data_IF_398565766460
#
_entry.id   IF_398565766460
#
_cell.length_a   1.000
_cell.length_b   1.000
_cell.length_c   1.000
_cell.angle_alpha   90.00
_cell.angle_beta   90.00
_cell.angle_gamma   90.00
#
_symmetry.space_group_name_H-M   'P 1'
#
loop_
_entity.id
_entity.type
_entity.pdbx_description
1 polymer ?
#
# COMPACT_ATOMS: atom_id res chain seq x y z
N UNK A 1 4.48 -20.57 -6.71
CA UNK A 1 3.01 -20.42 -6.16
C UNK A 1 2.77 -19.09 -7.63
N UNK A 2 2.08 -19.27 -8.34
CA UNK A 2 1.70 -18.07 -9.93
C UNK A 2 0.61 -16.87 -8.98
N UNK A 3 1.52 -15.62 -9.04
CA UNK A 3 0.80 -14.22 -8.39
C UNK A 3 0.08 -14.24 -9.67
N UNK A 4 -0.95 -14.52 -9.55
CA UNK A 4 -2.07 -13.92 -10.67
C UNK A 4 -2.71 -12.05 -9.92
N UNK A 5 -2.11 -11.82 -11.23
CA UNK A 5 -2.25 -10.08 -11.19
C UNK A 5 -3.68 -10.08 -11.47
N UNK A 6 -5.09 -9.96 -9.94
CA UNK A 6 -6.22 -9.80 -10.40
C UNK A 6 -6.30 -7.78 -10.53
N UNK A 7 -6.74 -7.33 -10.94
CA UNK A 7 -7.24 -6.17 -10.83
C UNK A 7 -8.09 -6.02 -9.45
N UNK A 8 -7.98 -4.89 -8.45
CA UNK A 8 -8.40 -4.40 -7.30
C UNK A 8 -10.31 -4.09 -6.84
N UNK A 9 -10.63 -4.88 -6.11
CA UNK A 9 -12.11 -4.77 -6.38
C UNK A 9 -12.80 -4.19 -5.42
N UNK A 10 -13.54 -3.17 -5.20
CA UNK A 10 -14.60 -2.71 -3.88
C UNK A 10 -14.87 -3.43 -2.53
N UNK A 11 -14.59 -3.19 -2.07
CA UNK A 11 -14.90 -4.48 -1.01
C UNK A 11 -14.14 -5.17 -0.47
N UNK A 12 -12.90 -5.65 -1.43
CA UNK A 12 -11.78 -6.84 -1.47
C UNK A 12 -10.97 -6.16 -0.16
N UNK A 13 -10.55 -7.01 0.58
CA UNK A 13 -9.61 -6.88 1.48
C UNK A 13 -7.98 -6.45 0.95
N UNK A 14 -7.04 -5.72 1.06
CA UNK A 14 -6.05 -4.56 0.87
C UNK A 14 -4.88 -5.81 0.50
N UNK A 15 -4.55 -6.26 -0.15
CA UNK A 15 -3.17 -6.71 0.02
C UNK A 15 -1.92 -6.16 0.72
N UNK A 16 -1.47 -7.06 1.40
CA UNK A 16 -0.41 -6.48 2.68
C UNK A 16 0.95 -5.53 1.66
N UNK A 17 1.50 -4.99 2.18
CA UNK A 17 2.03 -4.07 2.16
C UNK A 17 3.50 -4.09 2.75
N UNK A 18 4.88 -3.46 2.58
CA UNK A 18 5.54 -3.20 3.58
C UNK A 18 6.73 -2.02 2.66
N UNK A 19 6.88 -1.08 2.97
CA UNK A 19 7.69 -0.20 1.98
C UNK A 19 8.03 0.83 2.77
N UNK A 20 9.43 1.28 2.83
CA UNK A 20 9.76 2.70 3.38
C UNK A 20 9.46 4.08 3.17
N UNK A 21 8.85 4.77 4.29
CA UNK A 21 8.40 6.05 4.49
C UNK A 21 9.41 7.08 3.92
N UNK A 22 9.24 8.60 3.83
CA UNK A 22 10.02 9.05 3.69
C UNK A 22 11.43 9.80 4.25
N UNK A 23 11.04 8.91 5.66
CA UNK A 23 12.27 8.92 6.99
C UNK A 23 13.19 7.38 6.68
N UNK A 24 12.40 6.45 5.87
CA UNK A 24 13.26 5.10 5.81
C UNK A 24 12.97 4.53 6.79
N UNK A 25 11.50 4.63 7.27
CA UNK A 25 10.99 3.60 8.03
C UNK A 25 10.31 3.16 7.37
N UNK A 26 10.17 1.35 7.42
CA UNK A 26 9.12 0.33 7.04
C UNK A 26 8.28 0.42 7.82
N UNK A 27 7.11 0.77 6.84
CA UNK A 27 5.46 1.14 7.14
C UNK A 27 4.92 -0.05 6.58
N UNK A 28 3.82 -1.26 7.21
CA UNK A 28 3.29 -2.06 6.77
C UNK A 28 1.98 -1.64 6.48
N UNK A 29 0.75 -2.50 6.10
CA UNK A 29 -0.70 -2.32 6.21
C UNK A 29 -1.01 -2.46 7.71
N UNK A 30 -0.78 -3.30 8.52
CA UNK A 30 -0.78 -4.13 9.94
C UNK A 30 -0.75 -2.51 11.04
N UNK A 31 -0.15 -1.97 10.78
CA UNK A 31 0.00 -0.69 11.11
C UNK A 31 -1.15 0.34 11.86
N UNK A 32 -1.48 0.18 10.17
CA UNK A 32 -2.53 1.40 10.12
C UNK A 32 -4.41 0.30 10.34
N UNK A 33 -4.57 -1.09 11.36
CA UNK A 33 -5.79 -1.01 11.61
C UNK A 33 -6.50 -0.63 12.51
N UNK A 34 -7.57 -0.23 12.07
CA UNK A 34 -9.09 0.30 12.84
C UNK A 34 -8.97 1.96 12.10
N UNK A 35 -7.96 2.84 11.47
CA UNK A 35 -7.89 3.72 10.66
C UNK A 35 -8.31 3.86 8.81
N UNK A 36 -8.62 4.40 8.85
CA UNK A 36 -8.78 4.67 7.34
C UNK A 36 -7.59 5.62 6.78
N UNK A 37 -6.94 4.41 6.08
CA UNK A 37 -5.59 4.74 5.52
C UNK A 37 -6.16 4.80 3.59
N UNK A 38 -5.80 6.12 3.16
CA UNK A 38 -5.83 6.43 1.62
C UNK A 38 -4.37 5.85 1.05
N UNK A 39 -4.34 5.09 0.19
CA UNK A 39 -2.77 5.17 -0.52
C UNK A 39 -2.60 5.69 -1.98
N UNK A 40 -2.08 6.89 -2.12
CA UNK A 40 -1.92 7.62 -3.46
C UNK A 40 -0.71 7.12 -4.22
N UNK A 41 -0.48 6.93 -5.67
CA UNK A 41 0.67 6.53 -6.30
C UNK A 41 0.54 7.83 -7.15
N UNK A 42 1.57 8.20 -6.96
CA UNK A 42 1.73 9.52 -7.79
C UNK A 42 3.53 9.02 -8.53
N UNK A 43 3.93 9.20 -9.43
CA UNK A 43 5.01 9.45 -10.50
C UNK A 43 6.14 10.27 -9.54
N UNK A 44 7.08 10.01 -9.40
CA UNK A 44 8.08 10.76 -9.08
C UNK A 44 7.90 12.18 -9.81
N UNK A 45 7.81 12.81 -8.95
CA UNK A 45 8.16 14.54 -9.05
C UNK A 45 9.61 14.89 -9.34
N UNK A 46 10.07 15.74 -10.13
CA UNK A 46 11.57 15.91 -10.01
C UNK A 46 11.40 17.31 -10.13
N UNK A 47 11.07 18.14 -8.81
CA UNK A 47 10.69 19.36 -8.47
C UNK A 47 11.95 19.41 -7.22
#
# INVERSE_FOLDING_TARGET
MATTISPLKVGQQAPSFSAPDQHGNTRTLEEFKGSKLVLYFYPKDNT
#
